data_IF_506406206125
#
_entry.id   IF_506406206125
#
_cell.length_a   1.000
_cell.length_b   1.000
_cell.length_c   1.000
_cell.angle_alpha   90.00
_cell.angle_beta   90.00
_cell.angle_gamma   90.00
#
_symmetry.space_group_name_H-M   'P 1'
#
loop_
_entity.id
_entity.type
_entity.pdbx_description
1 polymer ?
#
# COMPACT_ATOMS: atom_id res chain seq x y z
N UNK A 1 -11.00 19.24 -16.65
CA UNK A 1 -11.02 19.27 -15.44
C UNK A 1 -10.29 18.00 -14.44
N UNK A 2 -9.73 17.47 -14.35
CA UNK A 2 -9.29 16.11 -14.09
C UNK A 2 -9.37 16.92 -12.47
N UNK A 3 -9.78 16.10 -11.54
CA UNK A 3 -9.64 16.41 -9.80
C UNK A 3 -8.20 15.33 -9.99
N UNK A 4 -6.61 15.29 -9.84
CA UNK A 4 -6.04 14.67 -9.03
C UNK A 4 -6.30 14.54 -8.04
N UNK A 5 -6.46 13.61 -7.74
CA UNK A 5 -6.47 12.76 -6.61
C UNK A 5 -5.82 13.04 -5.34
N UNK A 6 -5.47 14.65 -4.77
CA UNK A 6 -4.55 15.07 -3.54
C UNK A 6 -4.19 13.28 -2.93
N UNK A 7 -3.21 13.27 -3.01
CA UNK A 7 -2.88 11.88 -2.40
C UNK A 7 -2.65 12.35 -1.18
N UNK A 8 -3.64 11.36 -0.21
CA UNK A 8 -3.90 11.54 1.03
C UNK A 8 -2.61 11.35 1.52
N UNK A 9 -1.82 12.16 2.23
CA UNK A 9 -0.47 12.21 2.50
C UNK A 9 0.24 11.09 3.54
N UNK A 10 -0.76 10.07 3.82
CA UNK A 10 -0.83 9.42 4.43
C UNK A 10 -1.19 7.82 4.09
N UNK A 11 -1.64 7.66 2.51
CA UNK A 11 -2.25 6.82 1.91
C UNK A 11 -1.49 6.52 0.80
N UNK A 12 -0.89 4.80 1.02
CA UNK A 12 -0.32 4.36 -0.67
C UNK A 12 -0.93 3.34 -0.65
N UNK A 13 -1.78 3.58 -2.22
CA UNK A 13 -2.35 2.39 -2.72
C UNK A 13 -0.95 1.67 -4.09
N UNK A 14 -1.69 0.48 -3.50
CA UNK A 14 -0.61 -0.73 -4.20
C UNK A 14 0.24 -1.02 -3.82
N UNK A 15 0.50 -2.60 -4.23
CA UNK A 15 2.10 -3.32 -3.80
C UNK A 15 3.45 -2.53 -4.17
N UNK A 16 3.24 -2.02 -5.60
CA UNK A 16 4.00 -1.05 -6.06
C UNK A 16 4.69 -0.08 -5.22
N UNK A 17 4.31 0.33 -4.92
CA UNK A 17 3.96 2.11 -4.37
C UNK A 17 4.22 2.10 -2.70
N UNK A 18 3.77 0.50 -1.90
CA UNK A 18 4.38 0.13 -0.59
C UNK A 18 5.23 -0.41 -0.46
N UNK A 19 5.88 -1.13 -2.05
CA UNK A 19 7.76 -1.83 -2.59
C UNK A 19 8.42 -0.55 -2.08
N UNK A 20 7.94 0.49 -3.10
CA UNK A 20 8.42 1.83 -3.23
C UNK A 20 8.60 2.63 -1.95
N UNK A 21 8.04 2.88 -1.15
CA UNK A 21 8.07 3.52 -0.11
C UNK A 21 9.29 2.56 0.96
N UNK A 22 9.37 1.36 1.16
CA UNK A 22 10.44 0.35 2.21
C UNK A 22 11.91 0.55 1.01
N UNK A 23 11.93 1.46 -0.18
CA UNK A 23 12.81 0.77 -1.37
C UNK A 23 13.50 -0.08 -1.78
N UNK A 24 12.04 -0.75 -1.77
CA UNK A 24 11.87 -2.64 -2.26
C UNK A 24 11.12 -2.45 -3.63
N UNK A 25 11.03 -4.13 -4.42
CA UNK A 25 9.92 -4.58 -4.99
C UNK A 25 8.63 -4.80 -4.14
N UNK A 26 7.72 -4.48 -4.92
CA UNK A 26 6.19 -5.54 -4.80
C UNK A 26 6.50 -6.24 -4.45
N UNK A 27 6.92 -7.28 -4.30
CA UNK A 27 7.60 -9.04 -4.01
C UNK A 27 7.58 -9.20 -2.96
N UNK A 28 8.59 -7.94 -2.28
CA UNK A 28 9.06 -8.41 -1.23
C UNK A 28 7.91 -7.60 -0.29
N UNK A 29 6.81 -6.55 -0.54
CA UNK A 29 5.98 -5.29 0.42
C UNK A 29 5.08 -7.41 0.23
N UNK A 30 4.83 -7.72 -0.71
CA UNK A 30 3.82 -8.79 -0.72
C UNK A 30 3.99 -10.13 0.37
N UNK A 31 5.24 -10.45 0.27
CA UNK A 31 6.21 -11.25 1.16
C UNK A 31 5.79 -10.73 2.61
N UNK A 32 6.11 -9.71 3.07
CA UNK A 32 6.06 -9.31 4.37
C UNK A 32 5.00 -8.81 4.77
N UNK A 33 3.83 -8.68 3.70
CA UNK A 33 2.32 -8.79 4.32
C UNK A 33 2.00 -10.32 4.18
N UNK A 34 2.79 -11.59 4.15
CA UNK A 34 2.80 -12.36 4.51
C UNK A 34 3.45 -13.07 6.03
N UNK A 35 4.58 -12.86 5.99
CA UNK A 35 5.85 -13.05 6.81
C UNK A 35 5.96 -12.09 8.22
N UNK A 36 5.61 -10.90 7.89
CA UNK A 36 5.38 -10.03 9.25
C UNK A 36 4.30 -9.09 9.05
N UNK A 37 3.16 -9.62 9.33
CA UNK A 37 1.86 -9.31 9.10
C UNK A 37 2.04 -7.47 8.91
N UNK A 38 1.98 -7.56 7.83
CA UNK A 38 2.45 -5.63 7.31
C UNK A 38 1.41 -4.80 7.42
N UNK A 39 0.87 -4.18 7.94
CA UNK A 39 -0.94 -3.32 7.73
C UNK A 39 -0.95 -3.19 6.84
N UNK A 40 -1.23 -3.96 5.75
CA UNK A 40 -1.61 -3.74 4.57
C UNK A 40 -3.39 -4.16 4.19
N UNK A 41 -4.25 -3.12 4.36
CA UNK A 41 -5.58 -3.11 4.26
C UNK A 41 -5.73 -3.78 2.63
N UNK A 42 -6.82 -4.72 2.56
CA UNK A 42 -7.70 -5.11 1.41
C UNK A 42 -8.97 -4.57 0.89
N UNK A 43 -9.33 -3.58 -0.03
CA UNK A 43 -10.40 -2.72 -0.15
C UNK A 43 -11.65 -4.00 -0.35
N UNK A 44 -12.91 -4.33 -0.07
CA UNK A 44 -13.64 -4.94 -0.09
C UNK A 44 -14.53 -4.34 -1.44
N UNK A 45 -14.30 -4.60 -2.48
CA UNK A 45 -15.45 -4.23 -3.42
C UNK A 45 -14.77 -3.39 -4.76
N UNK A 46 -13.53 -3.46 -4.54
CA UNK A 46 -12.11 -2.51 -5.53
C UNK A 46 -12.33 -4.13 -6.51
N UNK A 47 -12.20 -3.62 -7.77
CA UNK A 47 -11.46 -4.72 -8.65
C UNK A 47 -10.19 -5.57 -8.29
N UNK A 48 -9.98 -6.58 -8.59
CA UNK A 48 -9.49 -7.51 -7.51
C UNK A 48 -8.06 -7.42 -7.58
N UNK A 49 -7.74 -7.12 -5.83
CA UNK A 49 -5.77 -6.32 -6.23
C UNK A 49 -5.74 -5.39 -5.50
N UNK A 50 -7.01 -4.65 -5.24
CA UNK A 50 -6.76 -3.57 -4.41
C UNK A 50 -6.64 -3.23 -3.14
N UNK A 51 -5.21 -2.61 -2.71
CA UNK A 51 -4.57 -3.22 -1.82
C UNK A 51 -4.09 -1.39 -1.11
N UNK A 52 -4.24 -1.08 -0.28
CA UNK A 52 -3.60 -0.15 0.17
C UNK A 52 -2.85 -0.23 1.47
N UNK A 53 -1.52 0.94 1.89
CA UNK A 53 -0.91 0.94 3.67
C UNK A 53 -1.03 2.21 3.61
N UNK A 54 -1.07 2.38 5.11
CA UNK A 54 -0.87 4.07 5.62
C UNK A 54 -0.05 4.32 6.16
N UNK A 55 1.04 5.13 5.58
CA UNK A 55 2.06 5.46 6.38
C UNK A 55 2.91 5.40 7.61
N UNK A 56 1.71 5.81 8.29
CA UNK A 56 1.70 5.82 9.82
C UNK A 56 1.81 4.59 10.19
N UNK A 57 1.53 3.39 9.62
CA UNK A 57 1.23 2.29 10.07
C UNK A 57 2.36 1.40 10.06
N UNK A 58 2.88 2.12 8.52
CA UNK A 58 4.31 1.40 7.89
C UNK A 58 5.73 1.65 9.12
N UNK A 59 5.61 3.02 9.85
CA UNK A 59 6.58 3.81 10.37
C UNK A 59 6.57 3.50 11.41
N UNK A 60 5.00 2.71 12.22
CA UNK A 60 5.07 2.20 13.58
C UNK A 60 6.07 0.95 13.87
#
# INVERSE_FOLDING_TARGET
MSAAARPLPDRIDGWKSIGAYFGRDRTTAIRWARERDLPIHRIPGGKTGTVFALRHELEA
#
